data_IF_252384197728
#
_entry.id   IF_252384197728
#
_cell.length_a   1.000
_cell.length_b   1.000
_cell.length_c   1.000
_cell.angle_alpha   90.00
_cell.angle_beta   90.00
_cell.angle_gamma   90.00
#
_symmetry.space_group_name_H-M   'P 1'
#
loop_
_entity.id
_entity.type
_entity.pdbx_description
1 polymer ?
#
# COMPACT_ATOMS: atom_id res chain seq x y z
N UNK A 1 37.60 -13.59 22.44
CA UNK A 1 36.53 -12.91 22.94
C UNK A 1 35.92 -13.70 23.27
N UNK A 2 35.05 -13.21 24.27
CA UNK A 2 33.68 -13.74 24.73
C UNK A 2 32.23 -13.82 24.14
N UNK A 3 31.34 -14.25 24.02
CA UNK A 3 29.80 -14.18 23.15
C UNK A 3 29.13 -12.86 23.49
N UNK A 4 29.16 -12.17 25.18
CA UNK A 4 28.85 -11.01 25.32
C UNK A 4 29.67 -10.12 24.43
N UNK A 5 31.01 -10.06 24.26
CA UNK A 5 31.21 -8.93 23.91
C UNK A 5 31.77 -9.07 22.46
N UNK A 6 31.45 -9.93 21.64
CA UNK A 6 30.96 -10.11 20.43
C UNK A 6 29.66 -9.68 20.23
N UNK A 7 28.75 -9.51 20.75
CA UNK A 7 26.95 -9.40 20.31
C UNK A 7 27.29 -7.93 20.63
N UNK A 8 28.08 -7.29 21.61
CA UNK A 8 27.86 -5.76 22.02
C UNK A 8 28.88 -5.17 20.50
N UNK A 9 29.63 -6.38 19.86
CA UNK A 9 30.57 -5.66 18.58
C UNK A 9 29.78 -5.80 17.38
N UNK A 10 28.52 -6.41 17.26
CA UNK A 10 27.96 -6.43 16.09
C UNK A 10 26.49 -5.89 16.36
N UNK A 11 26.38 -5.06 17.40
CA UNK A 11 25.47 -4.71 17.84
C UNK A 11 25.65 -3.06 17.45
N UNK A 12 27.31 -2.53 17.76
CA UNK A 12 27.48 -1.30 17.73
C UNK A 12 27.83 -1.03 16.26
N UNK A 13 28.65 -1.82 15.57
CA UNK A 13 28.89 -1.90 14.30
C UNK A 13 27.17 -2.14 13.14
N UNK A 14 26.14 -2.98 13.53
CA UNK A 14 24.57 -2.66 12.48
C UNK A 14 23.90 -1.45 13.41
N UNK A 15 23.96 -1.18 14.39
CA UNK A 15 23.23 -0.04 14.58
C UNK A 15 23.68 1.44 14.61
N UNK A 16 25.39 1.70 15.15
CA UNK A 16 25.60 3.06 15.19
C UNK A 16 27.12 2.75 13.84
N UNK A 17 26.92 2.03 13.09
CA UNK A 17 28.02 2.01 12.46
C UNK A 17 29.26 2.15 12.36
N UNK A 18 29.97 1.57 13.64
CA UNK A 18 30.87 1.23 14.20
C UNK A 18 32.28 0.86 13.46
N UNK A 19 32.73 1.18 12.67
CA UNK A 19 33.98 0.28 11.70
C UNK A 19 35.02 -0.72 12.82
N UNK A 20 35.40 0.72 13.71
CA UNK A 20 35.83 -0.52 14.89
C UNK A 20 35.12 -1.39 15.50
N UNK A 21 34.13 -1.65 15.65
CA UNK A 21 33.53 -2.95 16.03
C UNK A 21 33.48 -4.30 15.09
N UNK A 22 33.20 -3.20 13.69
CA UNK A 22 33.63 -4.84 12.71
C UNK A 22 35.29 -5.18 12.73
N UNK A 23 35.71 -4.43 12.85
CA UNK A 23 37.30 -4.76 12.56
C UNK A 23 37.47 -6.15 14.03
N UNK A 24 36.41 -5.53 15.06
CA UNK A 24 36.78 -6.35 16.23
C UNK A 24 36.51 -7.76 15.85
N UNK A 25 34.80 -7.73 15.45
CA UNK A 25 33.90 -8.72 14.85
C UNK A 25 34.69 -9.79 14.06
N UNK A 26 35.33 -9.09 12.84
CA UNK A 26 36.26 -9.57 11.69
C UNK A 26 37.21 -10.52 12.51
N UNK A 27 38.29 -10.19 13.71
CA UNK A 27 39.45 -10.42 14.06
C UNK A 27 38.96 -11.89 14.79
N UNK A 28 37.75 -11.82 16.04
CA UNK A 28 36.87 -12.48 16.46
C UNK A 28 36.85 -13.84 15.76
N UNK A 29 36.20 -13.61 14.56
CA UNK A 29 35.90 -14.86 13.47
C UNK A 29 37.20 -15.82 13.42
N UNK A 30 38.00 -14.57 12.54
CA UNK A 30 38.95 -14.86 12.32
C UNK A 30 39.74 -16.07 12.89
N UNK A 31 40.18 -15.57 13.92
CA UNK A 31 41.30 -16.19 15.47
C UNK A 31 40.25 -17.12 16.26
N UNK A 32 38.86 -17.55 15.83
CA UNK A 32 37.95 -18.31 16.65
C UNK A 32 38.25 -19.68 16.15
N UNK A 33 38.40 -20.97 16.84
CA UNK A 33 37.86 -22.18 16.59
C UNK A 33 37.28 -22.56 15.78
N UNK A 34 36.91 -23.58 15.14
CA UNK A 34 35.61 -24.01 13.98
C UNK A 34 34.35 -24.16 14.85
N UNK A 35 34.67 -24.71 16.47
CA UNK A 35 33.34 -24.72 16.86
C UNK A 35 32.56 -23.06 17.24
N UNK A 36 33.56 -22.27 17.61
CA UNK A 36 33.59 -21.09 18.00
C UNK A 36 33.09 -19.98 16.96
N UNK A 37 33.84 -20.32 15.83
CA UNK A 37 33.36 -19.60 14.65
C UNK A 37 31.88 -19.86 14.11
N UNK A 38 31.75 -21.19 14.40
CA UNK A 38 30.13 -21.38 13.85
C UNK A 38 29.14 -20.41 15.00
N UNK A 39 29.11 -20.19 16.25
CA UNK A 39 28.39 -19.55 17.12
C UNK A 39 28.66 -18.47 17.12
N UNK A 40 29.99 -17.87 17.03
CA UNK A 40 29.85 -16.15 16.79
C UNK A 40 29.05 -15.96 15.05
N UNK A 41 29.61 -17.37 13.88
CA UNK A 41 28.18 -16.41 12.43
C UNK A 41 26.95 -16.47 13.02
N UNK A 42 26.39 -17.31 13.88
CA UNK A 42 24.58 -17.82 14.28
C UNK A 42 24.34 -16.30 14.81
N UNK A 43 25.48 -15.82 15.90
CA UNK A 43 25.13 -14.77 16.95
C UNK A 43 24.77 -13.34 15.76
N UNK A 44 25.95 -13.26 15.31
CA UNK A 44 26.02 -12.25 14.04
C UNK A 44 24.80 -12.07 13.06
N UNK A 45 24.62 -13.45 12.37
CA UNK A 45 22.83 -13.52 11.85
C UNK A 45 22.07 -13.37 12.56
N UNK A 46 21.68 -13.53 14.08
CA UNK A 46 21.01 -13.17 14.79
C UNK A 46 20.47 -11.35 14.92
N UNK A 47 21.40 -10.93 15.20
CA UNK A 47 21.45 -9.70 15.60
C UNK A 47 21.35 -9.18 13.98
N UNK A 48 22.02 -9.41 12.99
CA UNK A 48 21.62 -8.85 11.85
C UNK A 48 19.94 -9.07 11.31
N UNK A 49 19.72 -10.17 11.83
CA UNK A 49 18.22 -10.12 11.64
C UNK A 49 17.14 -9.37 12.44
N UNK A 50 17.55 -8.89 13.94
CA UNK A 50 17.03 -8.54 14.27
C UNK A 50 16.85 -7.07 13.79
N UNK A 51 18.01 -6.42 13.95
CA UNK A 51 18.08 -4.91 13.21
C UNK A 51 17.99 -4.73 12.02
N UNK A 52 17.53 -5.95 10.65
CA UNK A 52 16.88 -5.74 9.76
C UNK A 52 15.26 -5.34 10.27
N UNK A 53 15.06 -6.17 11.32
CA UNK A 53 13.40 -6.12 11.34
C UNK A 53 12.95 -5.30 12.36
N UNK A 54 14.07 -4.41 13.40
CA UNK A 54 13.64 -3.07 13.77
C UNK A 54 14.00 -1.87 12.70
N UNK A 55 14.92 -1.88 11.69
CA UNK A 55 14.87 -1.18 10.58
C UNK A 55 13.52 -0.73 9.91
N UNK A 56 12.53 -2.25 9.36
CA UNK A 56 11.61 -2.13 8.81
C UNK A 56 10.74 -1.73 9.66
N UNK A 57 10.81 -2.37 10.62
CA UNK A 57 9.38 -1.46 11.78
C UNK A 57 9.70 0.05 12.06
N UNK A 58 10.69 0.44 12.07
CA UNK A 58 10.99 2.12 11.80
C UNK A 58 10.13 2.64 11.10
N UNK A 59 10.86 2.39 9.30
CA UNK A 59 10.20 2.82 8.28
C UNK A 59 8.72 2.92 7.88
N UNK A 60 8.18 1.58 8.31
CA UNK A 60 6.65 1.42 9.24
C UNK A 60 6.36 2.88 9.53
N UNK A 61 6.68 2.94 10.76
CA UNK A 61 5.94 3.92 11.86
C UNK A 61 6.47 5.45 11.22
N UNK A 62 7.53 5.43 10.57
CA UNK A 62 7.60 6.85 9.54
C UNK A 62 6.57 7.07 8.48
N UNK A 63 6.33 5.84 7.58
CA UNK A 63 5.32 5.75 6.95
C UNK A 63 4.10 5.82 6.99
N UNK A 64 3.89 5.76 8.87
CA UNK A 64 2.03 5.60 8.94
C UNK A 64 1.79 6.88 9.59
N UNK A 65 3.06 7.75 10.17
CA UNK A 65 3.69 9.23 10.61
C UNK A 65 2.88 10.00 9.51
N UNK A 66 3.10 9.54 8.25
CA UNK A 66 2.59 10.59 6.88
C UNK A 66 1.33 10.55 6.35
N UNK A 67 0.71 9.38 6.42
CA UNK A 67 -0.58 9.14 6.01
C UNK A 67 -1.45 10.30 6.47
N UNK A 68 -1.56 11.10 7.67
CA UNK A 68 -3.03 12.18 7.85
C UNK A 68 -2.69 13.41 7.07
N UNK A 69 -1.32 13.80 7.13
CA UNK A 69 -0.63 15.04 6.45
C UNK A 69 -1.19 14.64 4.93
N UNK A 70 -1.43 14.01 4.28
CA UNK A 70 -1.27 14.26 2.73
C UNK A 70 -3.15 13.95 2.92
N UNK A 71 -3.88 13.63 3.22
CA UNK A 71 -5.34 13.43 3.58
C UNK A 71 -5.91 14.90 3.53
N UNK A 72 -5.04 16.00 4.30
CA UNK A 72 -5.50 17.55 3.94
C UNK A 72 -4.85 17.95 3.07
N UNK A 73 -4.27 17.94 2.70
CA UNK A 73 -2.86 19.08 1.55
C UNK A 73 -3.06 18.62 0.09
N UNK A 74 -4.40 19.27 -0.65
CA UNK A 74 -4.03 19.00 -1.85
C UNK A 74 -3.55 20.40 -2.87
N UNK A 75 -2.49 20.08 -2.95
CA UNK A 75 -1.16 21.04 -4.30
C UNK A 75 -2.01 21.56 -4.94
N UNK A 76 -2.97 20.48 -5.93
CA UNK A 76 -3.72 20.71 -7.13
C UNK A 76 -5.01 21.90 -6.53
N UNK A 77 -5.43 21.92 -5.72
CA UNK A 77 -7.06 22.21 -4.70
C UNK A 77 -6.34 23.66 -4.75
N UNK A 78 -4.67 23.99 -3.96
CA UNK A 78 -4.61 25.59 -3.68
C UNK A 78 -4.34 25.90 -5.11
N UNK A 79 -3.52 25.45 -6.10
CA UNK A 79 -3.07 26.23 -7.14
C UNK A 79 -4.18 26.57 -7.43
N UNK A 80 -5.63 25.99 -8.02
CA UNK A 80 -6.73 26.46 -8.11
C UNK A 80 -7.76 27.27 -7.18
N UNK A 81 -7.36 27.50 -6.35
CA UNK A 81 -7.77 28.17 -4.71
C UNK A 81 -9.33 27.60 -4.75
N UNK A 82 -9.44 26.09 -4.39
CA UNK A 82 -10.31 25.56 -3.86
C UNK A 82 -9.57 25.32 -2.40
N UNK A 83 -10.87 25.14 -1.42
CA UNK A 83 -10.34 25.30 -0.16
C UNK A 83 -10.17 23.67 0.60
N UNK A 84 -9.39 23.20 1.46
CA UNK A 84 -8.78 21.96 1.59
C UNK A 84 -10.14 21.08 1.86
N UNK A 85 -10.04 19.77 1.57
CA UNK A 85 -11.19 18.85 1.46
C UNK A 85 -11.25 18.68 2.87
N UNK A 86 -13.18 18.80 3.40
CA UNK A 86 -13.31 18.13 4.63
C UNK A 86 -12.75 17.11 5.54
N UNK A 87 -11.87 16.89 6.36
CA UNK A 87 -11.91 15.60 7.08
C UNK A 87 -12.96 14.63 6.55
N UNK A 88 -13.19 13.61 6.08
CA UNK A 88 -13.82 12.49 6.84
C UNK A 88 -13.60 12.16 8.23
N UNK A 89 -14.63 12.34 8.73
CA UNK A 89 -14.66 12.39 10.65
C UNK A 89 -14.57 10.88 10.69
N UNK A 90 -13.63 10.35 11.47
CA UNK A 90 -14.14 8.80 12.30
C UNK A 90 -15.52 8.85 12.61
N UNK A 91 -15.94 7.68 11.97
CA UNK A 91 -17.46 7.11 12.38
C UNK A 91 -17.82 7.41 13.61
N UNK A 92 -17.69 8.07 14.48
CA UNK A 92 -18.32 8.28 16.02
C UNK A 92 -20.03 7.84 16.18
N UNK A 93 -20.08 6.73 16.91
CA UNK A 93 -21.50 5.92 16.71
C UNK A 93 -22.56 6.90 17.31
N UNK A 94 -23.16 7.57 16.78
CA UNK A 94 -24.50 7.78 16.55
C UNK A 94 -25.58 6.61 16.10
N UNK A 95 -25.91 6.08 17.31
CA UNK A 95 -27.25 5.10 16.82
C UNK A 95 -28.22 6.19 16.56
N UNK A 96 -28.22 5.58 15.25
CA UNK A 96 -29.28 5.33 13.83
C UNK A 96 -30.00 4.20 14.13
N UNK A 97 -31.42 4.82 14.39
CA UNK A 97 -32.21 3.36 14.03
C UNK A 97 -32.31 2.85 12.38
N UNK A 98 -32.67 1.35 12.51
CA UNK A 98 -32.64 0.78 11.21
C UNK A 98 -33.65 0.97 10.11
N UNK A 99 -34.00 1.60 9.79
CA UNK A 99 -35.82 2.02 8.93
C UNK A 99 -34.96 3.46 7.60
N UNK A 100 -33.73 3.25 7.31
CA UNK A 100 -33.13 3.84 5.88
C UNK A 100 -32.09 3.33 5.36
N UNK A 101 -32.14 2.36 4.82
CA UNK A 101 -30.97 1.79 3.77
C UNK A 101 -30.55 2.83 2.35
N UNK A 102 -30.05 3.67 2.81
CA UNK A 102 -29.55 4.71 1.38
C UNK A 102 -28.12 4.86 2.31
N UNK A 103 -26.86 4.63 2.28
CA UNK A 103 -26.21 5.49 2.70
C UNK A 103 -26.01 6.33 1.84
N UNK A 104 -25.98 7.82 1.98
CA UNK A 104 -25.56 8.67 1.36
C UNK A 104 -23.97 8.67 0.63
N UNK A 105 -23.96 8.47 -0.82
CA UNK A 105 -22.67 8.71 -1.11
C UNK A 105 -21.66 9.84 -0.79
N UNK A 106 -20.60 9.54 -0.01
CA UNK A 106 -19.59 10.24 0.94
C UNK A 106 -18.54 10.98 -0.79
N UNK A 107 -19.09 10.76 -1.97
CA UNK A 107 -18.79 11.48 -3.11
C UNK A 107 -19.82 12.44 -3.97
N UNK A 108 -20.83 12.40 -3.24
CA UNK A 108 -22.12 13.18 -3.97
C UNK A 108 -21.83 14.84 -4.23
N UNK A 109 -20.74 15.43 -3.12
CA UNK A 109 -20.97 16.71 -2.74
C UNK A 109 -19.70 17.92 -3.88
N UNK A 110 -19.13 17.02 -4.84
CA UNK A 110 -18.54 17.81 -5.28
C UNK A 110 -18.81 18.54 -6.46
N UNK A 111 -18.86 19.96 -5.66
CA UNK A 111 -19.87 21.31 -7.12
C UNK A 111 -19.32 21.39 -8.56
N UNK A 112 -20.27 21.61 -9.17
CA UNK A 112 -19.82 21.70 -10.71
C UNK A 112 -18.87 22.66 -11.02
N UNK A 113 -18.59 24.26 -9.87
CA UNK A 113 -17.79 25.00 -9.86
C UNK A 113 -16.27 24.12 -9.30
N UNK A 114 -16.50 23.58 -8.49
CA UNK A 114 -15.34 22.17 -7.90
C UNK A 114 -14.22 21.62 -9.10
N UNK A 115 -15.34 20.79 -9.63
CA UNK A 115 -14.85 20.22 -11.04
C UNK A 115 -14.45 21.07 -12.49
N UNK A 116 -15.16 22.15 -12.39
CA UNK A 116 -14.73 22.93 -13.63
C UNK A 116 -13.25 23.16 -13.01
N UNK A 117 -12.68 23.84 -11.94
CA UNK A 117 -12.07 24.15 -11.57
C UNK A 117 -10.29 23.26 -11.31
N UNK A 118 -11.41 22.25 -11.06
CA UNK A 118 -10.11 20.94 -11.50
C UNK A 118 -10.07 20.39 -12.54
N UNK A 119 -10.51 20.61 -13.66
CA UNK A 119 -10.46 20.15 -14.74
C UNK A 119 -9.66 21.88 -15.57
N UNK A 120 -9.32 22.75 -14.69
CA UNK A 120 -8.93 24.11 -15.31
C UNK A 120 -7.71 23.68 -16.15
N UNK A 121 -6.75 24.36 -17.13
CA UNK A 121 -5.65 24.32 -17.41
C UNK A 121 -4.72 24.51 -16.92
N UNK A 122 -4.98 25.11 -15.83
CA UNK A 122 -3.86 25.25 -14.06
C UNK A 122 -3.91 24.03 -13.37
N UNK A 123 -5.06 23.63 -13.39
CA UNK A 123 -4.52 22.61 -12.80
C UNK A 123 -4.15 21.19 -13.18
N UNK A 124 -4.07 21.08 -14.33
CA UNK A 124 -3.78 20.22 -15.33
C UNK A 124 -2.06 20.62 -16.07
N UNK A 125 -1.95 21.43 -16.08
CA UNK A 125 -0.20 22.47 -16.16
C UNK A 125 0.37 21.53 -14.50
N UNK A 126 -0.34 21.67 -13.67
CA UNK A 126 0.61 21.68 -12.15
C UNK A 126 0.54 20.43 -12.44
N UNK A 127 -0.39 19.32 -12.35
CA UNK A 127 -0.40 17.56 -12.54
C UNK A 127 0.91 17.32 -13.23
N UNK A 128 0.94 17.52 -14.57
CA UNK A 128 1.58 17.33 -15.36
C UNK A 128 3.23 17.61 -14.81
N UNK A 129 3.38 19.11 -14.26
CA UNK A 129 4.65 19.78 -13.87
C UNK A 129 4.91 18.25 -12.52
N UNK A 130 4.29 18.40 -11.62
CA UNK A 130 4.62 17.76 -10.24
C UNK A 130 4.58 16.08 -10.63
N UNK A 131 4.10 15.48 -11.75
CA UNK A 131 4.25 14.14 -12.08
C UNK A 131 5.58 14.34 -12.89
N UNK A 132 6.18 15.19 -14.10
CA UNK A 132 7.29 15.03 -14.28
C UNK A 132 8.30 15.41 -13.74
N UNK A 133 8.12 16.03 -12.76
CA UNK A 133 9.42 15.89 -11.59
C UNK A 133 9.33 14.72 -10.57
N UNK A 134 8.50 13.77 -10.31
CA UNK A 134 8.55 12.94 -9.80
C UNK A 134 8.79 12.13 -10.54
N UNK A 135 8.54 11.46 -11.73
CA UNK A 135 9.28 10.63 -13.29
C UNK A 135 10.60 10.83 -12.95
N UNK A 136 10.84 12.23 -13.50
CA UNK A 136 13.11 12.33 -13.41
C UNK A 136 13.57 11.37 -12.33
N UNK A 137 13.10 12.04 -10.89
CA UNK A 137 13.42 11.49 -9.86
C UNK A 137 13.31 10.06 -9.87
N UNK A 138 12.45 9.38 -9.72
CA UNK A 138 12.12 8.05 -9.60
C UNK A 138 11.88 7.06 -10.74
N UNK A 139 12.11 7.60 -11.72
CA UNK A 139 11.97 6.38 -12.84
C UNK A 139 12.97 6.57 -14.25
N UNK A 140 14.21 6.00 -13.22
CA UNK A 140 15.31 5.73 -13.75
C UNK A 140 15.48 3.76 -13.99
N UNK A 141 16.46 3.73 -14.94
CA UNK A 141 16.78 2.29 -14.92
C UNK A 141 16.88 1.88 -14.06
N UNK A 142 18.25 2.56 -13.58
CA UNK A 142 19.08 2.01 -12.37
C UNK A 142 18.43 1.64 -11.29
N UNK A 143 17.29 2.59 -10.82
CA UNK A 143 16.23 2.58 -9.61
C UNK A 143 14.97 1.33 -9.74
N UNK A 144 15.66 -0.10 -9.92
CA UNK A 144 14.85 -0.84 -9.63
C UNK A 144 13.38 -0.64 -9.17
N UNK A 145 13.87 -0.31 -7.64
CA UNK A 145 13.37 -0.24 -6.25
C UNK A 145 11.53 0.61 -7.05
N UNK A 146 11.46 1.48 -7.26
CA UNK A 146 10.05 2.13 -7.44
C UNK A 146 9.10 2.08 -9.05
N UNK A 147 10.09 0.75 -9.72
CA UNK A 147 9.83 0.48 -11.18
C UNK A 147 8.31 -0.09 -10.63
N UNK A 148 8.32 -1.13 -10.18
CA UNK A 148 6.41 -1.87 -9.87
C UNK A 148 5.41 -0.31 -9.36
N UNK A 149 5.69 0.20 -8.47
CA UNK A 149 4.83 1.12 -8.37
C UNK A 149 4.67 2.06 -9.60
N UNK A 150 5.85 2.39 -10.17
CA UNK A 150 5.71 3.10 -11.24
C UNK A 150 4.70 2.63 -12.23
N UNK A 151 4.65 1.26 -13.05
CA UNK A 151 4.28 0.52 -13.68
C UNK A 151 2.66 -0.05 -13.63
N UNK A 152 2.11 0.02 -11.57
CA UNK A 152 1.35 -0.35 -11.62
C UNK A 152 0.25 1.61 -11.49
N UNK A 153 0.96 2.38 -11.18
CA UNK A 153 0.42 3.57 -11.65
C UNK A 153 -0.12 3.94 -13.14
N UNK A 154 0.87 3.37 -14.01
CA UNK A 154 0.59 3.81 -15.62
C UNK A 154 -0.40 3.05 -15.69
N UNK A 155 -0.39 1.71 -15.19
CA UNK A 155 -1.41 1.02 -15.73
C UNK A 155 -2.89 1.23 -15.28
N UNK A 156 -3.24 2.13 -14.32
CA UNK A 156 -4.21 2.92 -13.14
C UNK A 156 -4.88 4.00 -14.26
N UNK A 157 -3.87 4.42 -14.30
CA UNK A 157 -4.49 5.58 -15.54
C UNK A 157 -4.59 5.19 -16.87
N UNK A 158 -3.86 4.23 -17.70
CA UNK A 158 -4.13 3.39 -18.81
C UNK A 158 -5.52 2.72 -18.97
N UNK A 159 -5.99 2.12 -18.11
CA UNK A 159 -6.92 1.23 -17.75
C UNK A 159 -7.99 2.43 -17.62
N UNK A 160 -7.98 3.36 -16.83
CA UNK A 160 -9.16 4.50 -16.82
C UNK A 160 -9.43 4.90 -18.08
N UNK A 161 -8.80 4.90 -19.15
CA UNK A 161 -8.86 5.61 -20.15
C UNK A 161 -9.90 4.70 -21.33
N UNK A 162 -9.97 3.36 -20.95
CA UNK A 162 -10.53 2.67 -21.53
C UNK A 162 -12.06 2.45 -21.22
N UNK A 163 -12.53 1.75 -22.39
CA UNK A 163 -14.19 1.72 -22.34
C UNK A 163 -14.70 0.36 -21.38
N UNK A 164 -13.40 -0.60 -20.77
CA UNK A 164 -13.67 -1.88 -20.36
C UNK A 164 -14.40 -1.71 -19.44
N UNK A 165 -14.48 -0.47 -18.14
CA UNK A 165 -14.72 -0.36 -16.70
C UNK A 165 -15.71 0.07 -17.12
N UNK A 166 -16.52 0.68 -18.24
CA UNK A 166 -17.41 1.62 -18.66
C UNK A 166 -17.63 3.17 -17.95
N UNK A 167 -18.47 3.32 -17.07
CA UNK A 167 -18.77 4.82 -16.29
C UNK A 167 -18.28 4.77 -14.88
N UNK A 168 -17.00 3.45 -14.38
CA UNK A 168 -16.79 3.33 -12.89
C UNK A 168 -15.37 3.93 -13.24
N UNK A 169 -15.20 4.98 -11.99
CA UNK A 169 -13.75 4.98 -11.51
C UNK A 169 -12.87 3.49 -11.14
N UNK A 170 -11.63 3.78 -11.60
CA UNK A 170 -11.09 2.56 -10.85
C UNK A 170 -10.78 2.83 -9.58
N UNK A 171 -10.80 1.84 -8.78
CA UNK A 171 -9.90 1.67 -7.38
C UNK A 171 -8.34 0.72 -7.83
N UNK A 172 -7.99 0.92 -6.65
CA UNK A 172 -6.61 0.72 -6.67
C UNK A 172 -5.99 0.37 -5.74
N UNK A 173 -5.85 -0.96 -5.47
CA UNK A 173 -5.72 -1.41 -3.60
C UNK A 173 -4.04 -2.03 -3.62
N UNK A 174 -3.09 -1.32 -2.75
CA UNK A 174 -1.61 -1.22 -2.74
C UNK A 174 -1.15 -1.77 -1.69
N UNK A 175 -0.22 -2.77 -1.68
CA UNK A 175 0.48 -3.12 -0.44
C UNK A 175 1.14 -1.89 0.32
N UNK A 176 0.85 -1.57 1.71
CA UNK A 176 1.71 -0.13 2.24
C UNK A 176 3.27 -0.62 2.21
N UNK A 177 3.67 -2.36 1.63
CA UNK A 177 4.87 -2.66 2.24
C UNK A 177 5.96 -2.37 0.20
N UNK A 178 4.76 -1.59 -0.77
CA UNK A 178 5.50 -0.68 -1.80
C UNK A 178 6.22 0.21 -1.41
N UNK A 179 5.49 1.35 -0.64
CA UNK A 179 6.31 2.56 0.08
C UNK A 179 6.85 2.36 0.99
N UNK A 180 7.49 1.09 2.06
CA UNK A 180 8.27 1.00 2.65
C UNK A 180 9.38 0.47 2.18
N UNK A 181 9.77 -0.41 0.92
CA UNK A 181 10.47 -1.47 0.06
C UNK A 181 11.24 -0.74 -1.17
N UNK A 182 10.50 0.50 -1.49
CA UNK A 182 10.79 0.85 -2.93
C UNK A 182 11.70 1.72 -2.67
N UNK A 183 12.75 2.24 -2.08
CA UNK A 183 13.71 3.00 -2.27
C UNK A 183 13.57 3.99 -1.05
N UNK A 184 12.84 4.16 0.22
CA UNK A 184 13.31 4.52 1.26
C UNK A 184 11.94 5.47 1.24
N UNK A 185 12.03 6.32 2.81
CA UNK A 185 11.08 7.03 3.06
C UNK A 185 11.06 8.55 2.40
N UNK A 186 11.83 9.03 1.63
CA UNK A 186 12.06 9.91 0.65
C UNK A 186 10.82 9.66 -0.54
N UNK A 187 11.27 8.10 -1.41
CA UNK A 187 10.43 7.80 -1.76
C UNK A 187 8.53 7.76 -1.74
N UNK A 188 8.56 7.18 -0.54
CA UNK A 188 7.20 6.40 0.18
C UNK A 188 6.41 8.60 0.43
N UNK A 189 7.09 8.95 1.04
CA UNK A 189 6.50 10.87 0.83
C UNK A 189 6.25 11.28 -0.05
N UNK A 190 6.93 11.28 -1.06
CA UNK A 190 6.98 11.92 -2.72
C UNK A 190 5.67 10.82 -2.87
N UNK A 191 5.61 9.83 -3.13
CA UNK A 191 4.67 9.13 -3.67
C UNK A 191 3.15 9.17 -3.21
N UNK A 192 3.04 9.20 -1.93
CA UNK A 192 2.07 9.53 -1.24
C UNK A 192 1.37 10.98 -1.58
N UNK A 193 2.51 11.99 -1.89
CA UNK A 193 1.82 13.40 -2.09
C UNK A 193 1.70 13.34 -3.94
N UNK A 194 2.31 12.36 -4.72
CA UNK A 194 1.37 12.40 -6.00
C UNK A 194 0.42 11.79 -6.38
N UNK A 195 -0.19 10.40 -5.17
CA UNK A 195 -0.96 10.39 -5.45
C UNK A 195 -2.69 10.70 -4.55
N UNK A 196 -2.10 11.31 -4.19
CA UNK A 196 -3.26 12.17 -3.18
C UNK A 196 -3.00 13.71 -3.11
N UNK A 197 -2.44 14.33 -3.60
CA UNK A 197 -2.10 16.01 -3.08
C UNK A 197 -2.14 16.15 -5.00
N UNK A 198 -1.00 15.42 -5.58
CA UNK A 198 -1.42 16.35 -7.52
C UNK A 198 -2.21 15.06 -8.01
N UNK A 199 -2.22 13.73 -8.10
CA UNK A 199 -3.30 13.76 -9.37
C UNK A 199 -4.34 13.12 -8.52
N UNK A 200 -4.76 12.99 -6.58
CA UNK A 200 -5.75 13.28 -6.40
C UNK A 200 -6.74 12.25 -5.99
N UNK A 201 -6.29 11.14 -5.81
CA UNK A 201 -6.55 9.83 -5.17
C UNK A 201 -7.42 9.88 -4.28
N UNK A 202 -8.40 9.17 -4.06
CA UNK A 202 -9.29 8.81 -2.72
C UNK A 202 -8.53 8.47 -1.86
N UNK A 203 -7.52 8.60 -1.22
CA UNK A 203 -7.67 7.24 -0.23
C UNK A 203 -8.27 7.02 0.85
N UNK A 204 -8.95 5.54 0.51
CA UNK A 204 -10.16 5.17 1.61
C UNK A 204 -9.35 4.28 3.08
N UNK A 205 -9.87 4.62 4.01
CA UNK A 205 -9.08 3.88 5.29
C UNK A 205 -8.77 2.61 4.93
N UNK A 206 -8.10 1.94 5.59
CA UNK A 206 -7.66 0.36 5.21
C UNK A 206 -8.44 -0.33 5.72
N UNK A 207 -9.57 -1.25 4.79
CA UNK A 207 -10.15 -2.00 5.11
C UNK A 207 -9.19 -3.23 5.65
N UNK A 208 -9.87 -4.10 6.49
CA UNK A 208 -9.10 -5.23 7.04
C UNK A 208 -9.26 -6.48 6.07
N UNK A 209 -10.02 -6.21 4.47
CA UNK A 209 -10.26 -7.04 3.90
C UNK A 209 -8.95 -7.92 3.34
N UNK A 210 -8.91 -8.88 3.78
CA UNK A 210 -7.92 -9.67 3.26
C UNK A 210 -8.06 -10.08 1.58
N UNK A 211 -7.27 -9.96 1.14
CA UNK A 211 -7.16 -10.25 -0.44
C UNK A 211 -7.45 -11.96 -0.51
N UNK A 212 -9.06 -11.71 -1.35
CA UNK A 212 -9.85 -13.04 -1.72
C UNK A 212 -8.65 -14.03 -1.80
N UNK A 213 -8.56 -15.25 -1.03
CA UNK A 213 -7.59 -16.43 -1.13
C UNK A 213 -6.56 -16.57 -0.12
N UNK A 214 -6.60 -15.46 1.33
CA UNK A 214 -6.00 -15.69 1.91
C UNK A 214 -6.80 -16.56 3.49
N UNK A 215 -6.88 -17.42 4.04
CA UNK A 215 -7.78 -17.95 5.36
C UNK A 215 -7.18 -16.85 6.20
N UNK A 216 -8.18 -16.12 6.88
CA UNK A 216 -8.22 -15.30 8.15
C UNK A 216 -8.66 -16.03 8.91
N UNK A 217 -7.29 -16.83 9.61
CA UNK A 217 -7.81 -17.44 10.66
C UNK A 217 -8.85 -16.06 11.88
N UNK A 218 -10.08 -16.01 11.92
CA UNK A 218 -10.78 -15.34 12.99
C UNK A 218 -10.76 -15.66 14.16
N UNK A 219 -9.68 -15.08 15.26
CA UNK A 219 -9.61 -14.68 16.66
C UNK A 219 -10.50 -13.46 16.27
N UNK A 220 -11.89 -14.10 17.19
CA UNK A 220 -12.45 -12.98 17.77
C UNK A 220 -11.50 -11.96 18.68
N UNK A 221 -11.27 -11.27 18.76
CA UNK A 221 -11.23 -9.63 19.71
C UNK A 221 -12.11 -9.25 20.25
N UNK A 222 -12.87 -9.95 21.15
CA UNK A 222 -13.99 -9.20 21.85
C UNK A 222 -13.01 -8.43 22.87
N UNK A 223 -14.32 -7.00 22.41
CA UNK A 223 -14.18 -5.79 23.66
C UNK A 223 -13.53 -6.02 25.04
N UNK A 224 -12.22 -5.37 24.86
CA UNK A 224 -11.95 -5.05 27.15
C UNK A 224 -11.24 -3.60 27.47
N UNK A 225 -12.92 -3.29 27.88
CA UNK A 225 -12.89 -2.05 28.39
C UNK A 225 -12.49 -2.43 29.61
N UNK A 226 -11.34 -2.29 30.24
CA UNK A 226 -10.76 -1.84 31.65
C UNK A 226 -11.50 -1.41 32.97
N UNK A 227 -11.51 -2.36 33.90
CA UNK A 227 -12.46 -2.25 35.26
C UNK A 227 -11.43 -2.79 36.24
N UNK A 228 -10.44 -2.43 37.30
CA UNK A 228 -10.24 -2.34 38.82
C UNK A 228 -10.85 -3.03 39.03
N UNK A 229 -10.99 -4.75 39.66
CA UNK A 229 -10.97 -4.48 41.50
C UNK A 229 -10.12 -5.77 42.27
N UNK A 230 -10.11 -5.08 43.16
CA UNK A 230 -9.22 -6.24 44.41
C UNK A 230 -10.02 -7.30 44.73
N UNK A 231 -9.49 -8.63 45.19
CA UNK A 231 -9.48 -9.57 46.44
C UNK A 231 -8.79 -10.41 46.42
N UNK A 232 -8.09 -10.31 47.47
CA UNK A 232 -6.73 -11.24 48.77
C UNK A 232 -8.42 -12.75 49.01
N UNK A 233 -7.77 -13.94 48.72
CA UNK A 233 -8.10 -14.78 49.78
C UNK A 233 -6.65 -15.90 49.68
N UNK A 234 -5.98 -16.44 50.48
CA UNK A 234 -4.98 -17.62 51.32
C UNK A 234 -5.42 -18.93 50.85
N UNK A 235 -4.23 -19.54 50.91
CA UNK A 235 -4.58 -21.16 50.71
C UNK A 235 -3.44 -22.05 50.39
N UNK A 236 -2.51 -21.97 50.99
CA UNK A 236 -1.69 -23.24 51.05
C UNK A 236 -1.59 -24.58 51.34
N UNK A 237 -1.22 -25.57 50.78
CA UNK A 237 0.06 -26.14 49.97
C UNK A 237 0.82 -27.59 49.60
N UNK A 238 1.63 -27.28 48.94
CA UNK A 238 2.88 -28.71 48.91
C UNK A 238 2.69 -29.48 47.77
N UNK A 239 3.43 -30.02 46.78
CA UNK A 239 3.90 -30.88 46.82
C UNK A 239 5.35 -31.18 45.41
N UNK A 240 6.66 -31.74 46.52
CA UNK A 240 7.46 -31.88 46.15
C UNK A 240 7.95 -32.94 45.25
N UNK A 241 8.76 -32.81 43.93
CA UNK A 241 10.00 -33.48 43.14
C UNK A 241 10.79 -32.81 42.72
N UNK A 242 12.28 -32.86 42.77
CA UNK A 242 13.34 -32.27 41.91
C UNK A 242 13.62 -33.41 40.47
N UNK A 243 14.05 -32.34 39.49
CA UNK A 243 14.12 -32.65 37.95
C UNK A 243 15.50 -31.48 37.16
N UNK A 244 16.41 -31.62 37.53
CA UNK A 244 17.77 -31.03 37.35
C UNK A 244 17.97 -30.77 35.59
N UNK A 245 17.06 -29.44 35.00
CA UNK A 245 18.07 -28.93 33.70
C UNK A 245 18.40 -27.46 34.14
N UNK A 246 19.46 -27.16 34.03
CA UNK A 246 20.43 -26.38 34.09
C UNK A 246 20.62 -25.16 32.23
N UNK A 247 19.55 -25.07 31.73
CA UNK A 247 19.56 -23.73 30.86
C UNK A 247 18.26 -22.72 30.52
N UNK A 248 17.96 -21.84 31.62
CA UNK A 248 17.08 -21.30 31.20
C UNK A 248 17.30 -20.10 32.42
N UNK A 249 18.20 -19.07 31.89
CA UNK A 249 17.81 -17.51 32.80
C UNK A 249 16.96 -17.03 31.85
N UNK A 250 15.98 -16.33 32.32
CA UNK A 250 15.32 -15.04 31.71
C UNK A 250 15.82 -14.08 31.74
N UNK A 251 16.65 -13.27 30.90
CA UNK A 251 17.41 -11.91 31.33
C UNK A 251 15.80 -10.80 31.25
N UNK A 252 16.22 -10.32 32.28
CA UNK A 252 14.61 -9.36 32.60
C UNK A 252 14.73 -7.92 31.55
N UNK A 253 15.17 -7.68 30.35
CA UNK A 253 15.23 -7.17 29.87
C UNK A 253 14.51 -6.52 28.32
N UNK A 254 13.86 -7.57 28.43
CA UNK A 254 13.36 -8.22 27.02
C UNK A 254 11.60 -7.40 27.08
N UNK A 255 11.31 -6.91 28.00
CA UNK A 255 9.51 -6.96 28.47
C UNK A 255 8.66 -5.64 27.43
N UNK A 256 9.72 -4.93 27.53
CA UNK A 256 8.80 -3.50 26.65
C UNK A 256 8.92 -3.62 25.10
N UNK A 257 9.50 -4.29 24.23
CA UNK A 257 9.24 -4.20 23.21
C UNK A 257 8.69 -5.25 22.13
N UNK A 258 7.65 -5.48 22.72
CA UNK A 258 5.98 -6.29 22.11
C UNK A 258 5.30 -5.65 21.47
N UNK A 259 5.99 -4.22 20.78
CA UNK A 259 5.47 -3.42 19.98
C UNK A 259 4.94 -4.32 18.50
N UNK A 260 3.52 -4.57 18.54
CA UNK A 260 3.00 -5.72 17.93
C UNK A 260 3.09 -5.22 16.32
N UNK A 261 3.33 -5.94 15.61
CA UNK A 261 3.50 -6.08 14.46
C UNK A 261 2.21 -5.92 13.32
N UNK A 262 2.09 -4.45 13.37
CA UNK A 262 1.32 -3.88 12.61
C UNK A 262 0.71 -4.75 10.98
N UNK A 263 -0.09 -5.17 11.18
CA UNK A 263 -0.32 -6.35 9.65
C UNK A 263 -0.06 -5.62 8.12
N UNK A 264 0.66 -5.73 7.46
CA UNK A 264 0.77 -5.16 5.73
C UNK A 264 -0.79 -4.48 5.88
N UNK A 265 -0.52 -3.73 5.58
CA UNK A 265 -2.06 -2.86 5.36
C UNK A 265 -2.23 -2.32 3.85
N UNK A 266 -3.44 -3.47 3.56
CA UNK A 266 -3.77 -2.81 2.29
C UNK A 266 -4.31 -1.81 2.05
N UNK A 267 -4.21 -0.91 1.00
CA UNK A 267 -4.60 0.40 1.35
C UNK A 267 -5.32 0.99 -0.40
N UNK A 268 -6.19 1.23 0.15
CA UNK A 268 -7.20 1.34 -1.47
C UNK A 268 -7.05 3.02 -2.02
N UNK A 269 -6.85 3.23 -3.01
CA UNK A 269 -6.83 4.51 -3.69
C UNK A 269 -7.68 4.60 -4.51
N UNK A 270 -8.92 5.37 -5.17
CA UNK A 270 -9.97 5.80 -5.70
C UNK A 270 -9.65 6.91 -6.93
N UNK A 271 -9.68 6.59 -7.89
CA UNK A 271 -9.38 7.50 -8.91
C UNK A 271 -10.26 8.93 -8.74
N UNK A 272 -10.40 10.02 -9.35
CA UNK A 272 -11.16 11.07 -9.17
C UNK A 272 -11.92 10.55 -10.22
N UNK A 273 -12.95 11.17 -10.17
CA UNK A 273 -14.45 10.95 -11.14
C UNK A 273 -14.17 12.30 -12.22
N UNK A 274 -13.34 13.05 -12.21
CA UNK A 274 -13.48 14.53 -12.52
C UNK A 274 -12.75 14.26 -13.91
N UNK A 275 -11.73 13.40 -14.21
CA UNK A 275 -10.91 12.97 -14.96
C UNK A 275 -11.09 13.06 -16.59
N UNK A 276 -11.18 13.72 -17.34
CA UNK A 276 -11.21 13.08 -18.72
C UNK A 276 -10.04 12.55 -19.32
N UNK A 277 -10.64 11.35 -20.42
CA UNK A 277 -9.40 10.64 -21.23
C UNK A 277 -8.38 11.24 -21.50
N UNK A 278 -8.80 12.94 -22.25
CA UNK A 278 -7.62 13.93 -22.98
C UNK A 278 -6.67 14.28 -21.92
N UNK A 279 -6.96 14.17 -20.56
CA UNK A 279 -6.36 14.72 -19.43
C UNK A 279 -5.32 13.39 -19.14
N UNK A 280 -6.02 12.27 -19.07
CA UNK A 280 -5.32 10.95 -18.03
C UNK A 280 -4.29 10.79 -19.78
N UNK A 281 -4.60 10.76 -20.74
CA UNK A 281 -3.61 10.30 -21.85
C UNK A 281 -2.39 11.52 -21.67
N UNK A 282 -2.41 13.17 -21.63
CA UNK A 282 -1.31 13.61 -21.27
C UNK A 282 -0.46 13.29 -20.32
N UNK A 283 -1.04 12.84 -19.30
CA UNK A 283 -0.28 12.18 -17.94
C UNK A 283 0.56 11.05 -18.32
N UNK A 284 -0.43 10.05 -19.33
CA UNK A 284 0.42 8.80 -19.83
C UNK A 284 2.04 8.91 -20.44
N UNK A 285 1.49 10.07 -21.41
CA UNK A 285 2.86 10.21 -22.43
C UNK A 285 4.07 10.91 -21.75
N UNK A 286 4.08 11.67 -20.51
CA UNK A 286 4.79 11.59 -19.42
C UNK A 286 5.76 10.56 -18.95
N UNK A 287 5.31 9.37 -18.92
CA UNK A 287 5.89 7.81 -18.65
C UNK A 287 7.46 7.80 -19.55
N UNK A 288 8.15 7.03 -18.91
CA UNK A 288 9.10 6.75 -19.54
C UNK A 288 9.43 5.30 -20.23
N UNK A 289 9.23 5.37 -21.40
CA UNK A 289 8.90 3.97 -22.65
C UNK A 289 9.11 2.69 -21.84
N UNK A 290 10.12 2.60 -20.85
CA UNK A 290 10.25 1.46 -20.38
C UNK A 290 9.71 1.15 -19.24
N UNK A 291 8.66 2.09 -18.90
CA UNK A 291 7.91 1.88 -17.60
C UNK A 291 6.39 1.67 -18.43
N UNK A 292 5.87 2.05 -19.67
CA UNK A 292 4.88 1.82 -20.48
C UNK A 292 5.19 0.35 -21.13
N UNK A 293 6.39 0.09 -21.88
CA UNK A 293 6.58 -0.96 -22.17
C UNK A 293 5.73 -2.28 -21.94
N UNK A 294 5.23 -3.16 -23.08
CA UNK A 294 4.04 -3.85 -22.84
C UNK A 294 3.77 -4.82 -22.20
N UNK A 295 4.12 -5.02 -21.24
CA UNK A 295 3.58 -5.25 -20.19
C UNK A 295 2.45 -5.10 -19.67
N UNK A 296 1.76 -4.34 -19.96
CA UNK A 296 0.43 -3.69 -19.93
C UNK A 296 -0.72 -4.57 -21.29
N UNK A 297 -0.20 -5.00 -22.14
CA UNK A 297 -0.88 -5.63 -23.05
C UNK A 297 -1.19 -6.48 -23.33
N UNK A 298 -0.57 -7.53 -21.39
CA UNK A 298 -1.50 -8.49 -20.87
C UNK A 298 -2.95 -8.28 -20.29
N UNK A 299 -3.24 -6.91 -19.69
CA UNK A 299 -4.13 -6.80 -18.92
C UNK A 299 -5.22 -6.16 -20.15
N UNK A 300 -5.23 -6.02 -21.28
CA UNK A 300 -5.81 -5.58 -22.32
C UNK A 300 -6.62 -6.93 -23.13
N UNK A 301 -5.69 -8.18 -23.10
CA UNK A 301 -5.77 -9.48 -23.56
C UNK A 301 -7.20 -10.55 -22.30
N UNK A 302 -6.53 -9.90 -21.09
CA UNK A 302 -7.79 -9.80 -20.51
C UNK A 302 -9.09 -9.61 -19.99
N UNK A 303 -9.01 -8.36 -20.33
CA UNK A 303 -10.33 -7.14 -20.23
C UNK A 303 -11.10 -7.84 -21.36
N UNK A 304 -11.03 -8.07 -22.37
CA UNK A 304 -11.42 -8.69 -23.84
C UNK A 304 -12.13 -10.29 -23.79
N UNK A 305 -11.57 -10.77 -22.96
CA UNK A 305 -12.35 -12.13 -22.86
C UNK A 305 -13.76 -12.30 -22.36
N UNK A 306 -13.50 -11.21 -21.95
CA UNK A 306 -15.80 -10.76 -21.26
C UNK A 306 -15.78 -10.67 -22.07
N UNK A 307 -16.20 -10.32 -23.10
CA UNK A 307 -17.16 -10.25 -24.27
C UNK A 307 -17.61 -11.42 -25.20
N UNK A 308 -16.40 -12.35 -25.17
CA UNK A 308 -16.73 -13.56 -26.27
C UNK A 308 -17.54 -14.76 -25.74
N UNK A 309 -18.44 -14.74 -24.88
CA UNK A 309 -19.68 -15.75 -24.14
C UNK A 309 -21.04 -15.14 -24.99
N UNK A 310 -21.45 -15.20 -26.47
CA UNK A 310 -23.17 -15.29 -26.55
C UNK A 310 -22.71 -16.92 -27.28
N UNK A 311 -23.70 -17.62 -27.36
CA UNK A 311 -24.82 -18.81 -27.87
C UNK A 311 -23.81 -19.33 -28.88
N UNK A 312 -23.22 -21.18 -28.00
CA UNK A 312 -23.66 -22.07 -28.57
C UNK A 312 -23.17 -23.11 -27.75
N UNK A 313 -23.84 -23.52 -26.62
CA UNK A 313 -24.60 -24.91 -26.22
C UNK A 313 -25.27 -24.77 -25.41
N UNK A 314 -26.36 -25.39 -25.54
CA UNK A 314 -27.12 -25.72 -24.56
C UNK A 314 -26.88 -27.59 -24.32
N UNK A 315 -27.24 -27.72 -23.26
CA UNK A 315 -27.27 -28.73 -22.72
C UNK A 315 -25.99 -29.19 -22.41
N UNK A 316 -26.03 -29.08 -20.47
CA UNK A 316 -26.61 -30.27 -19.39
C UNK A 316 -26.65 -29.82 -17.93
N UNK A 317 -27.22 -30.24 -17.60
CA UNK A 317 -27.45 -29.74 -16.03
C UNK A 317 -26.38 -30.12 -15.15
N UNK A 318 -26.03 -29.33 -14.46
CA UNK A 318 -25.87 -29.45 -13.18
C UNK A 318 -26.24 -28.29 -12.21
N UNK A 319 -26.12 -28.44 -11.10
CA UNK A 319 -26.69 -27.26 -10.13
C UNK A 319 -26.14 -26.64 -9.53
N UNK A 320 -25.96 -25.30 -9.15
CA UNK A 320 -25.96 -24.42 -7.67
C UNK A 320 -23.94 -24.22 -7.89
N UNK A 321 -23.89 -22.71 -7.94
CA UNK A 321 -23.36 -22.00 -7.53
C UNK A 321 -22.93 -20.87 -8.11
N UNK A 322 -23.46 -19.76 -8.64
CA UNK A 322 -22.95 -19.00 -9.55
C UNK A 322 -22.22 -17.52 -8.59
N UNK A 323 -20.96 -17.66 -7.99
CA UNK A 323 -20.18 -16.70 -7.75
C UNK A 323 -19.76 -15.83 -8.69
N UNK A 324 -19.73 -14.96 -9.34
CA UNK A 324 -19.09 -14.04 -10.59
C UNK A 324 -17.80 -13.77 -9.63
N UNK A 325 -16.95 -14.53 -10.39
CA UNK A 325 -15.60 -14.69 -10.36
C UNK A 325 -15.36 -12.35 -10.70
N UNK A 326 -14.85 -12.11 -10.10
CA UNK A 326 -14.38 -10.73 -10.46
C UNK A 326 -12.89 -10.81 -10.66
N UNK A 327 -12.49 -10.99 -11.91
CA UNK A 327 -11.23 -11.72 -12.61
C UNK A 327 -10.44 -9.89 -11.90
N UNK A 328 -9.55 -10.48 -11.15
CA UNK A 328 -8.33 -9.46 -10.85
C UNK A 328 -7.49 -9.47 -11.52
N UNK A 329 -7.23 -8.46 -11.80
CA UNK A 329 -5.66 -8.10 -12.55
C UNK A 329 -4.48 -8.01 -11.76
N UNK A 330 -3.97 -9.01 -11.93
CA UNK A 330 -2.81 -8.80 -10.58
C UNK A 330 -1.48 -8.08 -11.49
N UNK A 331 -1.12 -6.92 -11.27
CA UNK A 331 -0.43 -5.82 -11.98
C UNK A 331 0.39 -5.09 -10.95
N UNK A 332 1.56 -6.06 -10.91
CA UNK A 332 2.68 -5.49 -9.70
C UNK A 332 1.94 -5.63 -8.29
N UNK A 333 2.71 -5.26 -7.07
CA UNK A 333 2.38 -5.32 -6.01
C UNK A 333 1.06 -4.20 -5.53
N UNK A 334 0.37 -4.99 -6.22
CA UNK A 334 -1.45 -4.37 -6.05
C UNK A 334 -2.40 -4.92 -7.15
N UNK A 335 -3.76 -4.46 -6.48
CA UNK A 335 -5.12 -4.84 -7.17
C UNK A 335 -5.64 -3.71 -7.71
N UNK A 336 -6.44 -4.08 -9.03
CA UNK A 336 -6.52 -2.66 -9.74
C UNK A 336 -8.91 -3.59 -9.94
N UNK A 337 -9.17 -2.42 -9.40
CA UNK A 337 -10.62 -2.99 -9.55
C UNK A 337 -11.89 -1.96 -10.02
N UNK A 338 -12.89 -2.63 -9.99
CA UNK A 338 -13.95 -1.43 -10.51
C UNK A 338 -14.52 -1.14 -8.99
N UNK A 339 -14.13 0.64 -8.98
CA UNK A 339 -14.87 1.10 -7.85
C UNK A 339 -16.44 1.34 -8.01
N UNK A 340 -17.23 1.48 -6.55
CA UNK A 340 -18.65 1.62 -6.51
C UNK A 340 -18.91 3.44 -7.20
N UNK A 341 -17.64 4.03 -7.37
CA UNK A 341 -18.09 5.48 -8.13
C UNK A 341 -18.01 5.26 -9.55
N UNK A 342 -18.89 6.46 -10.20
CA UNK A 342 -19.05 6.63 -11.41
C UNK A 342 -18.73 7.93 -12.01
N UNK A 343 -17.60 8.03 -12.97
CA UNK A 343 -17.52 9.13 -13.73
C UNK A 343 -18.05 10.37 -14.05
N UNK A 344 -17.67 11.44 -13.70
CA UNK A 344 -18.38 12.56 -13.91
C UNK A 344 -18.70 13.27 -15.71
N UNK A 345 -20.03 13.73 -15.72
CA UNK A 345 -20.04 13.61 -17.12
C UNK A 345 -18.63 14.75 -17.95
N UNK A 346 -18.91 14.37 -19.08
CA UNK A 346 -17.41 14.62 -19.98
C UNK A 346 -16.18 14.09 -19.77
N UNK A 347 -16.30 13.06 -19.34
CA UNK A 347 -15.07 12.30 -18.98
C UNK A 347 -14.19 11.68 -20.33
N UNK A 348 -15.15 11.31 -21.27
CA UNK A 348 -14.52 10.75 -22.75
C UNK A 348 -13.91 11.78 -23.26
N UNK A 349 -13.89 12.79 -22.97
CA UNK A 349 -13.74 14.24 -23.53
C UNK A 349 -14.87 14.63 -25.04
N UNK A 350 -14.41 15.57 -25.57
CA UNK A 350 -14.82 15.81 -26.83
C UNK A 350 -14.85 14.66 -28.05
N UNK A 351 -16.07 14.56 -28.70
CA UNK A 351 -15.58 13.54 -30.17
C UNK A 351 -14.30 13.67 -30.67
N UNK A 352 -14.13 14.66 -31.20
CA UNK A 352 -12.67 15.00 -31.65
C UNK A 352 -11.39 14.58 -31.17
N UNK A 353 -11.51 14.44 -29.70
CA UNK A 353 -10.56 13.57 -28.83
C UNK A 353 -11.02 12.03 -28.41
N UNK A 354 -12.02 11.81 -28.78
CA UNK A 354 -12.27 10.34 -28.95
C UNK A 354 -11.60 9.90 -30.27
N UNK A 355 -11.63 10.60 -31.41
CA UNK A 355 -11.20 10.10 -32.89
C UNK A 355 -9.93 10.11 -32.73
N UNK A 356 -8.75 11.32 -32.27
CA UNK A 356 -7.61 11.25 -32.11
C UNK A 356 -7.21 9.56 -30.70
N UNK A 357 -7.69 9.44 -29.84
CA UNK A 357 -7.37 8.22 -28.97
C UNK A 357 -7.87 7.50 -29.61
N UNK A 358 -8.78 7.16 -30.25
CA UNK A 358 -8.88 5.76 -31.56
C UNK A 358 -7.47 5.65 -32.30
N UNK A 359 -7.62 7.05 -33.22
CA UNK A 359 -6.64 7.12 -33.99
C UNK A 359 -4.91 6.83 -33.15
N UNK A 360 -4.89 6.82 -31.93
CA UNK A 360 -3.79 6.67 -31.34
C UNK A 360 -3.71 4.95 -31.45
N UNK A 361 -5.17 4.62 -30.98
CA UNK A 361 -5.07 3.03 -30.69
C UNK A 361 -4.55 2.40 -31.66
N UNK A 362 -5.04 2.65 -32.80
CA UNK A 362 -4.53 2.03 -34.34
C UNK A 362 -2.97 1.77 -34.47
N UNK A 363 -2.18 3.09 -34.08
CA UNK A 363 -1.20 3.17 -33.81
C UNK A 363 -0.01 2.15 -33.07
N UNK A 364 -0.62 1.54 -32.13
CA UNK A 364 0.04 0.83 -31.19
C UNK A 364 -0.42 -0.93 -31.25
#
# INVERSE_FOLDING_TARGET
>A
MDLAAFELSCRQFFYDGNESAREKMDKAVRQAEPHQRMIFTRLMASVRAEFHKDREADRRREYHRLLPTYELESVVRHAVALPPRPMAQPSGQTTVKPSELHQPSLFQSTSATEVQAMRSSRAKTVRRGELTAFLKDYASKVMIGPQPFLRSLFAVLALQTTDSYGQRCLQWDIDDAVFIEASGAAFARDALRLLVSVIGFRMQSPSLHGFPGVPVTENNATQSTALLSHASIDGVPTVTTPGSNPFTDPSPHGQQRRQEDMPLLIRTFVLPPYYENTELVALLKLFPTFISEPGWKLAHSMADSKHRKTDADLESASVHSSKKDFSYDTLGHGLISSSQHERLSGFKGSLLARFWLWLISLCF
#
